data_IF_698696754219
#
_entry.id   IF_698696754219
#
_cell.length_a   1.000
_cell.length_b   1.000
_cell.length_c   1.000
_cell.angle_alpha   90.00
_cell.angle_beta   90.00
_cell.angle_gamma   90.00
#
_symmetry.space_group_name_H-M   'P 1'
#
loop_
_entity.id
_entity.type
_entity.pdbx_description
1 polymer ?
#
# COMPACT_ATOMS: atom_id res chain seq x y z
N UNK A 1 -13.58 3.50 8.52
CA UNK A 1 -12.82 3.85 9.81
C UNK A 1 -13.30 4.86 10.43
N UNK A 2 -14.46 5.87 10.45
CA UNK A 2 -15.10 6.79 10.67
C UNK A 2 -16.13 5.89 12.32
N UNK A 3 -16.69 5.21 11.47
CA UNK A 3 -18.15 5.17 12.08
C UNK A 3 -17.55 3.65 13.24
N UNK A 4 -16.26 3.64 13.36
CA UNK A 4 -15.58 2.35 14.07
C UNK A 4 -15.10 3.35 15.24
N UNK A 5 -14.40 4.56 14.82
CA UNK A 5 -14.36 5.91 15.90
C UNK A 5 -15.24 6.37 16.59
N UNK A 6 -16.10 6.54 16.06
CA UNK A 6 -17.14 7.72 16.35
C UNK A 6 -18.36 6.24 17.10
N UNK A 7 -18.45 5.01 16.86
CA UNK A 7 -19.12 4.30 17.25
C UNK A 7 -20.53 4.01 16.83
N UNK A 8 -21.63 3.87 17.23
CA UNK A 8 -23.14 3.69 16.85
C UNK A 8 -23.64 4.51 17.85
N UNK A 9 -24.56 5.70 17.64
CA UNK A 9 -25.41 6.22 18.22
C UNK A 9 -26.31 5.75 19.12
N UNK A 10 -26.71 4.45 18.79
CA UNK A 10 -27.41 3.74 19.83
C UNK A 10 -27.02 3.56 21.14
N UNK A 11 -25.53 3.39 21.23
CA UNK A 11 -24.85 2.61 21.94
C UNK A 11 -23.85 3.72 23.12
N UNK A 12 -23.36 3.40 24.05
CA UNK A 12 -22.54 4.17 24.61
C UNK A 12 -21.19 5.02 23.82
N UNK A 13 -20.87 5.95 24.20
CA UNK A 13 -19.48 6.92 23.37
C UNK A 13 -18.63 6.25 23.64
N UNK A 14 -17.66 5.29 22.34
CA UNK A 14 -16.36 5.21 22.59
C UNK A 14 -15.56 6.34 23.47
N UNK A 15 -14.75 5.34 24.18
CA UNK A 15 -13.57 6.10 24.99
C UNK A 15 -12.58 6.60 24.46
N UNK A 16 -12.27 7.49 24.96
CA UNK A 16 -11.77 9.11 24.21
C UNK A 16 -9.99 8.27 23.74
N UNK A 17 -9.72 7.37 24.64
CA UNK A 17 -8.39 7.09 24.25
C UNK A 17 -8.11 6.44 22.76
N UNK A 18 -9.43 5.71 22.82
CA UNK A 18 -9.66 5.23 20.76
C UNK A 18 -8.82 6.33 19.68
N UNK A 19 -8.96 7.27 19.91
CA UNK A 19 -8.52 8.19 18.83
C UNK A 19 -7.15 8.74 18.92
N UNK A 20 -6.28 7.90 19.53
CA UNK A 20 -4.71 7.57 19.83
C UNK A 20 -4.05 6.47 20.31
N UNK A 21 -4.90 5.54 19.26
CA UNK A 21 -4.50 3.98 19.00
C UNK A 21 -3.51 4.34 17.91
N UNK A 22 -3.33 3.08 17.38
CA UNK A 22 -2.00 2.65 16.59
C UNK A 22 -2.53 3.43 15.33
N UNK A 23 -1.68 4.31 14.40
CA UNK A 23 -2.04 4.29 13.29
C UNK A 23 -2.75 5.47 12.99
N UNK A 24 -3.22 6.44 14.07
CA UNK A 24 -4.14 7.51 14.57
C UNK A 24 -4.11 8.71 13.30
N UNK A 25 -2.25 8.45 13.03
CA UNK A 25 -2.78 9.90 11.83
C UNK A 25 -2.71 9.11 10.38
N UNK A 26 -3.57 7.88 10.08
CA UNK A 26 -4.10 7.31 9.58
C UNK A 26 -5.51 7.51 8.89
N UNK A 27 -5.90 8.30 8.59
CA UNK A 27 -7.74 7.92 9.05
C UNK A 27 -8.41 7.77 7.47
N UNK A 28 -7.26 8.14 6.60
CA UNK A 28 -7.85 8.38 5.22
C UNK A 28 -7.65 7.04 4.40
N UNK A 29 -6.86 5.92 5.48
CA UNK A 29 -5.96 4.77 4.76
C UNK A 29 -7.36 3.75 4.30
N UNK A 30 -6.85 3.25 3.41
CA UNK A 30 -8.50 2.17 3.16
C UNK A 30 -7.87 0.81 2.66
N UNK A 31 -7.73 -0.09 3.62
CA UNK A 31 -7.07 -1.31 2.92
C UNK A 31 -8.09 -2.67 2.30
N UNK A 32 -8.64 -1.97 1.47
CA UNK A 32 -9.68 -3.19 0.85
C UNK A 32 -9.71 -4.48 -0.54
N UNK A 33 -8.03 -4.27 -0.71
CA UNK A 33 -7.73 -4.91 -1.94
C UNK A 33 -6.98 -5.74 -1.52
N UNK A 34 -7.04 -7.11 -2.61
CA UNK A 34 -5.87 -8.02 -2.80
C UNK A 34 -4.50 -7.57 -2.38
N UNK A 35 -3.71 -7.37 -1.68
CA UNK A 35 -2.05 -7.61 -1.49
C UNK A 35 -1.58 -8.30 -1.76
N UNK A 36 -0.50 -8.25 -2.22
CA UNK A 36 0.99 -9.21 -2.23
C UNK A 36 1.88 -9.15 -0.93
N UNK A 37 1.96 -10.07 0.05
CA UNK A 37 2.52 -10.36 1.23
C UNK A 37 3.68 -10.87 1.27
N UNK A 38 4.30 -10.68 2.06
CA UNK A 38 5.75 -11.53 2.37
C UNK A 38 5.50 -13.04 2.10
N UNK A 39 5.02 -13.34 2.87
CA UNK A 39 4.72 -14.55 3.43
C UNK A 39 3.16 -14.73 4.31
N UNK A 40 2.67 -15.88 4.76
CA UNK A 40 1.27 -16.38 5.09
C UNK A 40 1.42 -16.50 6.38
N UNK A 41 2.40 -16.61 7.36
CA UNK A 41 1.94 -17.44 9.15
C UNK A 41 3.24 -16.13 10.17
N UNK A 42 4.08 -15.81 9.49
CA UNK A 42 5.04 -14.75 9.71
C UNK A 42 4.46 -12.98 9.60
N UNK A 43 4.07 -12.90 8.69
CA UNK A 43 4.22 -11.65 8.03
C UNK A 43 3.20 -11.76 7.00
N UNK A 44 1.72 -12.34 7.79
CA UNK A 44 0.58 -11.61 7.46
C UNK A 44 -0.10 -10.45 6.71
N UNK A 45 0.73 -9.40 6.76
CA UNK A 45 -0.10 -8.27 6.38
C UNK A 45 1.82 -7.77 5.45
N UNK A 46 1.02 -6.19 4.26
CA UNK A 46 1.93 -5.82 3.57
C UNK A 46 2.88 -5.16 4.38
N UNK A 47 4.38 -5.19 3.45
CA UNK A 47 5.18 -3.62 3.19
C UNK A 47 5.13 -3.47 2.07
N UNK A 48 5.23 -2.04 2.50
CA UNK A 48 5.26 -1.83 0.74
C UNK A 48 6.46 -1.50 -0.15
N UNK A 49 7.55 -1.66 0.84
CA UNK A 49 8.78 -2.08 0.52
C UNK A 49 9.21 -3.56 0.13
N UNK A 50 8.97 -4.40 0.62
CA UNK A 50 8.91 -5.24 0.22
C UNK A 50 7.87 -5.98 -1.06
N UNK A 51 6.74 -5.40 -1.09
CA UNK A 51 5.90 -5.49 -2.45
C UNK A 51 6.63 -5.17 -3.39
N UNK A 52 7.34 -3.88 -3.27
CA UNK A 52 8.49 -3.45 -4.82
C UNK A 52 9.55 -4.43 -5.31
N UNK A 53 9.67 -5.27 -4.29
CA UNK A 53 10.60 -5.95 -4.81
C UNK A 53 10.04 -7.69 -5.52
N UNK A 54 8.60 -8.19 -4.65
CA UNK A 54 7.98 -9.12 -4.82
C UNK A 54 7.59 -8.31 -6.74
N UNK A 55 7.26 -7.52 -6.81
CA UNK A 55 6.60 -6.51 -8.08
C UNK A 55 7.73 -7.13 -9.12
N UNK A 56 9.05 -7.58 -9.07
CA UNK A 56 10.04 -7.90 -9.87
C UNK A 56 9.48 -9.55 -10.59
N UNK A 57 9.84 -9.82 -9.64
CA UNK A 57 9.92 -11.54 -10.63
C UNK A 57 8.49 -11.95 -10.60
N UNK A 58 7.06 -11.33 -10.02
CA UNK A 58 5.44 -11.37 -10.27
C UNK A 58 5.45 -10.49 -12.13
N UNK A 59 6.46 -9.34 -12.50
CA UNK A 59 5.86 -8.97 -13.60
C UNK A 59 6.20 -10.23 -14.95
N UNK A 60 7.37 -11.45 -14.82
CA UNK A 60 7.25 -11.85 -15.83
C UNK A 60 6.17 -12.77 -15.79
N UNK A 61 5.02 -12.96 -14.44
CA UNK A 61 4.09 -13.92 -14.35
C UNK A 61 2.50 -13.06 -15.00
N UNK A 62 2.45 -12.24 -14.10
CA UNK A 62 1.54 -11.31 -14.31
C UNK A 62 1.91 -9.76 -14.45
N UNK A 63 2.44 -9.33 -15.67
CA UNK A 63 2.64 -7.71 -16.05
C UNK A 63 1.98 -7.08 -15.16
N UNK A 64 0.23 -7.38 -15.44
CA UNK A 64 -0.74 -6.29 -14.82
C UNK A 64 -1.22 -6.05 -13.36
N UNK A 65 -1.04 -7.11 -13.07
CA UNK A 65 -1.06 -7.31 -11.45
C UNK A 65 -0.14 -6.82 -10.88
N UNK A 66 1.63 -6.95 -11.25
CA UNK A 66 2.85 -5.76 -11.00
C UNK A 66 2.66 -4.61 -10.83
N UNK A 67 1.71 -3.65 -12.40
CA UNK A 67 2.00 -2.43 -12.38
C UNK A 67 0.82 -2.15 -11.56
N UNK A 68 -0.59 -2.75 -11.72
CA UNK A 68 -1.82 -2.20 -10.12
C UNK A 68 -1.05 -2.25 -8.76
N UNK A 69 -0.18 -3.74 -8.17
CA UNK A 69 0.02 -3.36 -7.52
C UNK A 69 1.34 -2.02 -6.90
N UNK A 70 1.65 -2.20 -7.95
CA UNK A 70 2.71 -0.55 -7.47
C UNK A 70 1.99 0.64 -7.91
N UNK A 71 0.88 0.12 -8.36
CA UNK A 71 0.16 1.84 -8.24
C UNK A 71 -0.89 2.15 -7.16
N UNK A 72 -1.24 0.69 -6.65
CA UNK A 72 -2.41 0.92 -5.42
C UNK A 72 -1.68 1.94 -4.08
N UNK A 73 -0.41 1.35 -4.26
CA UNK A 73 0.27 2.75 -3.12
C UNK A 73 -0.07 3.97 -2.81
N UNK A 74 0.09 4.57 -4.23
CA UNK A 74 -0.43 5.86 -4.73
C UNK A 74 -1.38 6.51 -4.68
N UNK A 75 -2.54 5.63 -4.78
CA UNK A 75 -3.94 6.53 -4.53
C UNK A 75 -4.03 6.57 -3.58
N UNK A 76 -4.99 7.56 -3.45
CA UNK A 76 -5.87 8.89 -2.95
C UNK A 76 -6.14 7.86 -1.46
N UNK A 77 -6.85 7.06 -1.62
CA UNK A 77 -6.93 5.79 -0.47
C UNK A 77 -5.85 4.64 0.40
N UNK A 78 -4.67 5.03 -0.21
CA UNK A 78 -3.18 4.37 0.39
C UNK A 78 -2.31 5.28 0.94
N UNK A 79 -2.04 6.21 0.06
CA UNK A 79 -1.26 7.16 0.27
C UNK A 79 -1.54 8.80 1.39
N UNK A 80 -0.63 8.75 2.26
CA UNK A 80 -0.59 10.18 3.13
C UNK A 80 -0.88 11.33 1.97
N UNK A 81 -1.75 12.55 2.68
CA UNK A 81 -1.75 13.52 1.81
C UNK A 81 -0.63 14.32 1.73
N UNK A 82 0.44 13.87 2.39
CA UNK A 82 2.08 14.28 2.62
C UNK A 82 3.18 13.84 1.30
N UNK A 83 2.18 12.70 0.65
CA UNK A 83 2.92 12.23 -0.22
C UNK A 83 3.93 10.62 0.30
N UNK A 84 3.58 10.39 1.70
CA UNK A 84 4.14 9.10 2.54
C UNK A 84 3.51 7.56 1.55
N UNK A 85 4.25 6.87 1.47
CA UNK A 85 3.52 5.47 1.50
C UNK A 85 3.27 4.89 2.75
N UNK A 86 2.25 3.98 2.93
CA UNK A 86 1.93 3.25 4.48
C UNK A 86 3.40 2.68 4.18
N UNK A 87 4.00 2.33 5.67
CA UNK A 87 5.07 0.99 5.56
C UNK A 87 4.77 -0.21 5.65
N UNK A 88 4.05 -0.60 7.28
CA UNK A 88 3.64 -1.93 7.61
C UNK A 88 2.07 -1.81 8.24
N UNK A 89 1.00 -2.92 7.89
CA UNK A 89 -0.09 -2.54 8.75
C UNK A 89 -0.18 -2.60 10.44
N UNK A 90 1.22 -3.07 11.24
CA UNK A 90 1.06 -1.89 12.78
C UNK A 90 2.01 -0.81 13.18
N UNK A 91 2.62 -0.39 12.19
CA UNK A 91 2.81 1.39 11.68
C UNK A 91 3.36 1.59 10.28
N UNK A 92 2.10 2.33 10.21
CA UNK A 92 2.06 3.28 8.59
C UNK A 92 3.15 4.46 8.27
N UNK A 93 3.22 4.75 9.43
CA UNK A 93 4.22 6.03 9.78
C UNK A 93 5.90 5.95 9.53
N UNK A 94 5.83 4.83 9.92
CA UNK A 94 7.53 3.77 9.73
C UNK A 94 8.15 4.49 8.92
N UNK A 95 9.54 4.42 8.58
CA UNK A 95 10.46 5.07 7.34
C UNK A 95 10.74 3.32 6.45
N UNK A 96 10.54 3.60 5.07
CA UNK A 96 11.00 1.92 4.58
C UNK A 96 12.08 2.97 3.93
N UNK A 97 12.67 2.05 3.16
CA UNK A 97 13.66 2.34 1.60
C UNK A 97 13.03 2.77 0.63
N UNK A 98 13.15 4.02 -0.10
CA UNK A 98 12.11 4.45 -0.98
C UNK A 98 12.37 3.54 -2.26
N UNK A 99 12.32 2.05 -2.31
CA UNK A 99 12.60 1.40 -3.46
C UNK A 99 11.48 0.98 -4.32
N UNK A 100 10.20 1.73 -4.14
CA UNK A 100 9.09 1.60 -5.25
C UNK A 100 9.29 2.55 -6.27
N UNK A 101 9.96 3.28 -6.94
CA UNK A 101 10.37 4.39 -7.86
C UNK A 101 11.15 3.20 -8.98
N UNK A 102 12.21 2.83 -8.30
CA UNK A 102 12.88 1.74 -8.81
C UNK A 102 12.27 0.52 -9.01
N UNK A 103 11.34 0.09 -8.33
CA UNK A 103 10.51 -1.14 -9.03
C UNK A 103 9.50 -0.84 -10.31
N UNK A 104 8.69 0.61 -10.24
CA UNK A 104 7.57 0.97 -10.97
C UNK A 104 8.78 0.66 -12.49
N UNK A 105 10.09 1.72 -12.10
CA UNK A 105 11.27 1.61 -13.19
C UNK A 105 11.27 0.34 -13.85
N UNK A 106 11.80 -0.18 -13.15
CA UNK A 106 12.09 -1.92 -13.59
C UNK A 106 11.31 -2.69 -14.06
N UNK A 107 9.47 -2.90 -13.52
CA UNK A 107 8.78 -2.96 -14.00
C UNK A 107 8.23 -2.65 -15.54
N UNK A 108 7.99 -1.39 -15.49
CA UNK A 108 7.98 -0.63 -17.25
C UNK A 108 9.11 -0.98 -17.90
N UNK A 109 10.14 -1.19 -17.86
CA UNK A 109 11.22 -1.65 -19.07
C UNK A 109 11.19 -3.47 -19.07
N UNK A 110 10.29 -4.18 -18.16
CA UNK A 110 10.34 -5.51 -18.35
C UNK A 110 9.05 -5.77 -19.47
N UNK A 111 8.32 -4.45 -19.08
CA UNK A 111 6.67 -5.16 -19.82
C UNK A 111 7.00 -4.53 -21.49
N UNK A 112 8.09 -4.36 -21.86
CA UNK A 112 8.56 -3.94 -23.35
C UNK A 112 9.58 -3.49 -24.06
N UNK A 113 10.01 -3.72 -25.03
CA UNK A 113 11.32 -2.56 -25.78
C UNK A 113 11.41 -1.39 -25.51
N UNK A 114 12.76 -0.88 -25.83
CA UNK A 114 12.56 1.09 -25.85
C UNK A 114 11.81 0.98 -27.24
N UNK A 115 11.14 2.17 -26.94
CA UNK A 115 10.10 2.56 -27.68
C UNK A 115 8.74 2.01 -27.86
N UNK A 116 8.35 0.70 -27.24
CA UNK A 116 6.73 0.21 -27.05
C UNK A 116 6.72 0.13 -25.42
N UNK A 117 7.16 0.50 -24.73
CA UNK A 117 6.90 0.33 -23.44
C UNK A 117 5.40 1.16 -23.07
N UNK A 118 4.86 0.35 -21.97
CA UNK A 118 3.46 1.19 -21.72
C UNK A 118 3.84 2.41 -20.79
N UNK A 119 3.00 3.32 -21.84
CA UNK A 119 3.02 4.66 -21.45
C UNK A 119 1.96 5.65 -20.18
N UNK A 120 1.23 4.41 -20.23
CA UNK A 120 -0.29 4.28 -19.03
C UNK A 120 0.42 4.46 -17.96
N UNK A 121 1.56 3.32 -17.76
CA UNK A 121 1.87 2.72 -16.27
C UNK A 121 2.76 3.90 -15.66
N UNK A 122 3.64 4.16 -16.86
CA UNK A 122 5.02 5.42 -16.57
C UNK A 122 4.94 6.66 -17.44
#
# INVERSE_FOLDING_TARGET
>A
MKDWLDGDPAQPPPPASRRRGRNADWPHLYNRDVISMPEAWEYPWYAAWDLAFHMIPFTRIDPHFAKEQLVLFTREWYMHPNGQLPAYEFAFSDVNPPVHPWAAWRVYKMTGPRGARDRLFL
#
